data_IF_454675614744
#
_entry.id   IF_454675614744
#
_cell.length_a   1.000
_cell.length_b   1.000
_cell.length_c   1.000
_cell.angle_alpha   90.00
_cell.angle_beta   90.00
_cell.angle_gamma   90.00
#
_symmetry.space_group_name_H-M   'P 1'
#
loop_
_entity.id
_entity.type
_entity.pdbx_description
1 polymer ?
#
# COMPACT_ATOMS: atom_id res chain seq x y z
N UNK A 1 -2.99 4.03 0.59
CA UNK A 1 -3.97 3.68 0.45
C UNK A 1 -4.40 2.51 0.78
N UNK A 2 -5.94 2.04 1.69
CA UNK A 2 -6.63 1.18 2.55
C UNK A 2 -7.53 0.60 1.88
N UNK A 3 -8.19 -0.23 1.58
CA UNK A 3 -9.53 -0.69 1.27
C UNK A 3 -10.28 -1.75 1.98
N UNK A 4 -11.43 -2.04 2.09
CA UNK A 4 -12.38 -2.88 2.52
C UNK A 4 -11.63 -3.70 3.70
N UNK A 5 -10.64 -2.79 4.89
CA UNK A 5 -10.65 -3.24 6.22
C UNK A 5 -11.84 -3.50 7.33
N UNK A 6 -11.21 -3.98 8.35
CA UNK A 6 -12.20 -4.46 9.29
C UNK A 6 -12.15 -4.46 11.00
N UNK A 7 -10.69 -4.12 10.95
CA UNK A 7 -10.48 -4.02 12.89
C UNK A 7 -10.19 -2.92 12.79
N UNK A 8 -9.27 -2.11 13.56
CA UNK A 8 -9.39 -0.47 14.29
C UNK A 8 -8.52 0.33 13.17
N UNK A 9 -8.74 0.35 11.66
CA UNK A 9 -8.61 0.98 10.85
C UNK A 9 -6.90 0.68 11.01
N UNK A 10 -6.26 1.54 10.94
CA UNK A 10 -4.25 1.62 11.14
C UNK A 10 -4.38 1.36 12.83
N UNK A 11 -3.62 1.07 13.87
CA UNK A 11 -3.67 1.07 15.14
C UNK A 11 -2.29 0.73 15.73
N UNK A 12 -2.16 1.04 16.97
CA UNK A 12 -0.56 0.82 17.80
C UNK A 12 -0.07 1.86 17.87
N UNK A 13 0.83 2.49 17.94
CA UNK A 13 1.58 3.93 17.92
C UNK A 13 2.02 3.73 19.56
N UNK A 14 2.50 3.16 20.29
CA UNK A 14 3.13 3.35 21.57
C UNK A 14 3.94 3.49 21.54
N UNK A 15 4.61 4.73 22.34
CA UNK A 15 5.64 5.78 22.01
C UNK A 15 6.28 6.26 20.51
N UNK A 16 6.81 7.34 20.20
CA UNK A 16 7.66 7.72 18.84
C UNK A 16 6.44 8.78 18.85
N UNK A 17 6.47 9.43 17.11
CA UNK A 17 6.43 10.03 17.03
C UNK A 17 5.79 10.01 15.16
N UNK A 18 4.27 10.10 15.08
CA UNK A 18 3.24 9.76 13.70
C UNK A 18 3.08 10.75 12.60
N UNK A 19 3.65 10.86 11.58
CA UNK A 19 2.89 11.49 10.53
C UNK A 19 1.81 10.27 9.85
N UNK A 20 0.44 11.40 9.65
CA UNK A 20 -0.18 10.16 8.47
C UNK A 20 -0.70 11.43 7.86
N UNK A 21 0.03 11.73 6.33
CA UNK A 21 -0.41 12.68 5.66
C UNK A 21 -1.17 11.84 4.11
N UNK A 22 -1.97 12.44 4.00
CA UNK A 22 -2.61 12.40 2.69
C UNK A 22 -3.05 10.73 2.11
N UNK A 23 -3.16 10.07 3.18
CA UNK A 23 -3.73 8.85 2.68
C UNK A 23 -4.89 8.54 2.48
N UNK A 24 -5.10 7.32 1.13
CA UNK A 24 -6.64 7.29 1.52
C UNK A 24 -7.28 6.36 1.55
N UNK A 25 -8.24 6.08 2.17
CA UNK A 25 -9.08 5.28 3.11
C UNK A 25 -10.47 4.94 2.19
N UNK A 26 -10.49 3.15 1.73
CA UNK A 26 -11.88 3.28 1.09
C UNK A 26 -12.98 1.94 1.88
N UNK A 27 -13.80 2.55 2.29
CA UNK A 27 -14.42 1.07 3.19
C UNK A 27 -15.26 0.66 1.65
N UNK A 28 -14.91 -0.62 2.16
CA UNK A 28 -15.56 -1.43 1.12
C UNK A 28 -16.79 -2.19 2.12
N UNK A 29 -17.56 -3.22 1.36
CA UNK A 29 -18.52 -3.80 2.08
C UNK A 29 -17.98 -4.51 3.48
N UNK A 30 -17.19 -5.41 3.57
CA UNK A 30 -16.75 -5.65 4.94
C UNK A 30 -16.65 -4.62 6.05
N UNK A 31 -15.54 -3.65 5.66
CA UNK A 31 -15.31 -2.35 6.20
C UNK A 31 -16.53 -1.45 7.03
N UNK A 32 -18.04 -1.79 5.98
CA UNK A 32 -19.36 -0.94 6.01
C UNK A 32 -20.42 -2.36 7.11
N UNK A 33 -19.71 -3.10 7.76
CA UNK A 33 -20.21 -3.78 8.62
C UNK A 33 -19.74 -3.37 10.16
N UNK A 34 -18.31 -3.14 10.21
CA UNK A 34 -17.67 -2.15 11.48
C UNK A 34 -17.93 -0.90 11.75
N UNK A 35 -17.20 -1.08 13.07
CA UNK A 35 -17.55 0.53 14.03
C UNK A 35 -16.20 1.26 13.23
N UNK A 36 -15.57 0.48 12.63
CA UNK A 36 -13.93 1.37 12.45
C UNK A 36 -14.19 1.73 11.02
N UNK A 37 -15.47 2.26 10.34
CA UNK A 37 -15.56 2.28 8.87
C UNK A 37 -15.01 3.75 8.97
N UNK A 38 -15.03 4.18 10.34
CA UNK A 38 -14.91 6.06 10.07
C UNK A 38 -13.37 6.49 11.07
N UNK A 39 -12.41 5.75 11.38
CA UNK A 39 -11.17 5.48 11.37
C UNK A 39 -9.99 5.65 10.60
N UNK A 40 -9.41 6.54 10.90
CA UNK A 40 -8.00 6.91 10.04
C UNK A 40 -6.76 5.62 11.14
N UNK A 41 -7.03 5.99 12.07
CA UNK A 41 -5.87 5.28 13.25
C UNK A 41 -6.48 5.52 14.63
N UNK A 42 -6.13 4.45 15.41
CA UNK A 42 -6.84 4.09 16.64
C UNK A 42 -5.28 3.69 17.57
N UNK A 43 -5.23 4.87 18.36
CA UNK A 43 -3.81 4.65 19.40
C UNK A 43 -3.60 3.91 20.16
N UNK A 44 -3.03 3.27 21.05
CA UNK A 44 -2.74 2.96 22.13
C UNK A 44 -1.60 3.02 23.18
N UNK A 45 -1.62 2.48 24.37
CA UNK A 45 -0.61 2.90 25.46
C UNK A 45 -0.31 1.57 25.57
N UNK A 46 1.26 1.63 26.01
CA UNK A 46 1.98 -0.01 26.29
C UNK A 46 0.86 -0.51 27.43
N UNK A 47 0.87 -1.48 27.10
CA UNK A 47 0.26 -2.15 28.75
C UNK A 47 1.27 -2.67 29.94
N UNK A 48 2.24 -2.36 29.59
CA UNK A 48 3.84 -2.40 30.25
C UNK A 48 4.30 -4.14 30.32
N UNK A 49 3.92 -4.83 29.42
CA UNK A 49 4.36 -6.40 28.85
C UNK A 49 5.02 -6.35 28.27
N UNK A 50 5.56 -5.07 27.26
CA UNK A 50 6.81 -4.88 26.48
C UNK A 50 8.12 -4.48 27.00
N UNK A 51 8.74 -3.87 26.22
CA UNK A 51 10.00 -3.33 26.47
C UNK A 51 9.63 -2.01 27.26
N UNK A 52 8.48 -1.30 26.88
CA UNK A 52 8.18 -0.26 27.34
C UNK A 52 7.98 0.25 28.74
N UNK A 53 7.83 0.98 29.38
CA UNK A 53 6.94 1.35 30.81
C UNK A 53 5.82 1.62 30.21
N UNK A 54 4.60 0.90 31.04
CA UNK A 54 3.14 1.26 30.70
C UNK A 54 3.05 2.50 30.72
N UNK A 55 1.96 2.57 29.90
CA UNK A 55 1.22 4.26 29.72
C UNK A 55 2.34 5.15 28.56
N UNK A 56 3.34 4.39 28.07
CA UNK A 56 4.13 4.88 26.77
C UNK A 56 2.88 5.37 25.56
N UNK A 57 2.76 6.04 25.21
CA UNK A 57 1.79 6.33 23.86
C UNK A 57 2.39 7.08 22.69
N UNK A 58 2.75 6.94 22.05
CA UNK A 58 2.58 7.94 20.36
C UNK A 58 2.16 9.04 20.76
N UNK A 59 2.91 10.18 19.80
CA UNK A 59 2.24 11.45 19.36
C UNK A 59 2.05 11.57 18.18
N UNK A 60 0.79 12.01 17.43
CA UNK A 60 0.47 11.94 16.13
C UNK A 60 -0.23 13.15 15.38
N UNK A 61 0.61 13.46 13.90
CA UNK A 61 -0.01 14.49 13.50
C UNK A 61 -1.04 13.83 12.08
N UNK A 62 -2.31 14.87 12.32
CA UNK A 62 -2.84 13.85 10.76
C UNK A 62 -3.61 15.39 9.65
N UNK A 63 -3.31 14.87 8.68
CA UNK A 63 -3.42 15.65 7.77
C UNK A 63 -3.80 15.44 6.50
N UNK A 64 -4.52 15.85 5.99
CA UNK A 64 -5.20 15.48 4.53
C UNK A 64 -5.45 14.28 4.00
N UNK A 65 -5.77 13.44 4.79
CA UNK A 65 -6.03 12.12 4.64
C UNK A 65 -7.66 12.37 4.11
N UNK A 66 -8.23 11.39 3.45
CA UNK A 66 -9.19 11.38 2.85
C UNK A 66 -9.70 9.69 3.27
N UNK A 67 -11.08 9.65 3.37
CA UNK A 67 -12.30 8.34 3.78
C UNK A 67 -12.63 8.47 2.05
N UNK A 68 -13.13 7.68 1.39
CA UNK A 68 -14.06 7.45 0.21
C UNK A 68 -15.24 7.42 0.48
N UNK A 69 -16.45 8.01 0.66
CA UNK A 69 -17.79 7.77 1.08
C UNK A 69 -18.57 6.60 -0.04
N UNK A 70 -17.99 6.34 -1.28
CA UNK A 70 -18.78 5.72 -2.31
C UNK A 70 -19.38 4.50 -2.25
N UNK A 71 -18.55 3.54 -0.92
CA UNK A 71 -18.63 1.84 -0.98
C UNK A 71 -20.23 2.00 -0.91
N UNK A 72 -20.94 1.43 -1.98
CA UNK A 72 -22.56 1.09 -2.13
C UNK A 72 -23.34 0.22 -0.66
N UNK A 73 -22.55 -0.11 -0.08
CA UNK A 73 -22.95 -0.47 1.50
C UNK A 73 -22.68 0.34 2.91
N UNK A 74 -22.58 1.26 2.24
CA UNK A 74 -22.38 2.54 3.63
C UNK A 74 -24.41 3.01 3.23
N UNK A 75 -24.49 2.87 4.40
CA UNK A 75 -26.05 3.77 4.86
C UNK A 75 -25.61 4.93 5.14
N UNK A 76 -26.65 5.94 5.08
CA UNK A 76 -26.43 7.11 5.21
C UNK A 76 -25.92 8.03 5.88
N UNK A 77 -26.36 7.83 6.89
CA UNK A 77 -25.69 7.67 8.77
C UNK A 77 -23.84 8.24 8.37
N UNK A 78 -23.50 6.34 7.85
CA UNK A 78 -22.27 5.98 7.82
C UNK A 78 -21.47 7.08 6.87
N UNK A 79 -22.09 7.70 5.61
CA UNK A 79 -21.88 8.58 4.75
C UNK A 79 -21.68 9.81 5.54
N UNK A 80 -23.03 10.61 6.38
CA UNK A 80 -22.70 11.58 6.89
C UNK A 80 -21.39 11.90 8.15
N UNK A 81 -20.81 10.28 8.58
CA UNK A 81 -19.68 10.49 9.70
C UNK A 81 -18.23 10.53 8.69
N UNK A 82 -18.86 10.41 7.89
CA UNK A 82 -17.26 10.04 6.68
C UNK A 82 -17.17 11.65 6.04
N UNK A 83 -18.32 12.42 5.79
CA UNK A 83 -17.79 13.23 5.46
C UNK A 83 -17.18 14.28 6.55
N UNK A 84 -17.50 13.85 8.16
CA UNK A 84 -16.93 14.84 9.12
C UNK A 84 -15.51 14.43 8.99
N UNK A 85 -14.97 13.10 9.38
CA UNK A 85 -13.76 12.81 9.55
C UNK A 85 -12.77 13.53 7.82
N UNK A 86 -13.61 14.00 6.82
CA UNK A 86 -12.96 14.47 5.94
C UNK A 86 -12.78 16.04 5.60
N UNK A 87 -13.50 16.65 6.73
CA UNK A 87 -13.39 18.07 7.04
C UNK A 87 -13.01 18.37 8.23
N UNK A 88 -12.49 17.26 8.94
CA UNK A 88 -11.40 17.47 10.18
C UNK A 88 -10.85 15.83 10.53
N UNK A 89 -9.75 15.81 10.35
CA UNK A 89 -9.27 14.33 9.89
C UNK A 89 -8.84 14.08 12.04
N UNK A 90 -9.12 14.99 12.81
CA UNK A 90 -8.51 14.63 14.10
C UNK A 90 -9.93 13.67 14.62
N UNK A 91 -11.31 13.67 13.99
CA UNK A 91 -12.21 13.46 14.54
C UNK A 91 -12.73 11.49 13.72
N UNK A 92 -11.50 11.43 12.88
CA UNK A 92 -11.08 10.04 12.40
C UNK A 92 -9.83 9.55 13.60
N UNK A 93 -9.13 9.91 13.99
CA UNK A 93 -8.77 9.61 15.17
C UNK A 93 -9.29 9.14 16.30
N UNK A 94 -8.97 7.88 17.23
CA UNK A 94 -9.22 7.22 18.12
C UNK A 94 -8.39 6.92 19.26
N UNK A 95 -8.01 7.23 20.54
CA UNK A 95 -7.81 7.06 21.30
C UNK A 95 -8.17 5.91 22.34
N UNK A 96 -7.59 4.64 22.31
CA UNK A 96 -7.93 3.57 22.96
C UNK A 96 -8.28 3.66 24.12
N UNK A 97 -9.30 3.61 24.87
CA UNK A 97 -9.80 3.49 26.76
C UNK A 97 -9.47 4.92 26.73
N UNK A 98 -9.75 6.03 26.31
CA UNK A 98 -9.40 6.98 26.77
C UNK A 98 -8.46 7.54 27.32
N UNK A 99 -6.60 6.78 27.21
CA UNK A 99 -5.67 6.63 28.04
C UNK A 99 -4.76 7.84 28.35
N UNK A 100 -5.27 8.83 27.52
CA UNK A 100 -4.81 10.11 27.93
C UNK A 100 -5.63 11.21 27.04
N UNK A 101 -5.62 12.63 27.33
CA UNK A 101 -6.21 13.13 26.40
C UNK A 101 -5.87 13.87 25.03
N UNK A 102 -6.52 14.41 23.73
CA UNK A 102 -6.37 14.40 22.93
C UNK A 102 -5.44 15.58 22.88
N UNK A 103 -4.89 16.67 23.69
CA UNK A 103 -4.01 17.47 23.39
C UNK A 103 -2.75 16.76 24.36
N UNK A 104 -2.50 15.45 24.55
CA UNK A 104 -1.50 15.05 24.40
C UNK A 104 -0.75 14.16 23.45
N UNK A 105 -2.02 13.61 23.13
CA UNK A 105 -1.80 12.43 21.92
C UNK A 105 -1.84 12.85 20.67
N UNK A 106 -2.38 14.03 20.29
CA UNK A 106 -2.77 14.94 18.76
C UNK A 106 -1.40 15.86 18.79
N UNK A 107 -0.69 15.76 17.99
CA UNK A 107 0.19 17.75 17.38
C UNK A 107 -0.45 18.13 16.75
N UNK A 108 0.18 19.26 16.91
CA UNK A 108 -0.47 20.68 15.68
C UNK A 108 0.19 20.40 14.88
N UNK A 109 1.58 20.63 14.45
CA UNK A 109 2.03 20.28 13.01
C UNK A 109 3.06 18.90 13.19
N UNK A 110 3.19 18.88 12.17
CA UNK A 110 3.94 17.24 11.42
C UNK A 110 5.58 17.31 11.86
N UNK A 111 5.72 15.81 12.37
CA UNK A 111 7.08 15.64 12.99
C UNK A 111 8.18 15.66 11.60
N UNK A 112 9.10 16.31 11.57
CA UNK A 112 10.17 16.32 11.09
C UNK A 112 10.31 14.75 10.58
N UNK A 113 10.71 14.60 9.02
CA UNK A 113 10.98 13.18 8.53
C UNK A 113 12.27 13.36 7.56
N UNK A 114 13.54 12.34 7.88
CA UNK A 114 14.76 12.20 7.04
C UNK A 114 14.08 12.04 5.86
N UNK A 115 14.61 13.32 5.13
CA UNK A 115 14.56 13.05 3.24
C UNK A 115 13.40 13.00 2.53
N UNK A 116 13.53 13.40 1.04
CA UNK A 116 12.39 12.97 0.09
C UNK A 116 11.63 12.90 -0.33
N UNK A 117 10.19 12.64 0.82
CA UNK A 117 8.89 12.24 0.34
C UNK A 117 8.75 13.41 -0.47
N UNK A 118 8.21 13.11 -1.78
CA UNK A 118 7.28 13.57 -2.13
C UNK A 118 5.66 13.39 -2.18
N UNK A 119 4.99 13.89 -1.36
CA UNK A 119 3.89 13.93 -0.58
C UNK A 119 2.96 14.14 -1.78
N UNK A 120 1.98 12.91 -2.81
CA UNK A 120 0.89 13.35 -3.30
C UNK A 120 -0.64 13.49 -2.32
N UNK A 121 -1.80 14.19 -2.65
CA UNK A 121 -2.68 14.96 -2.50
C UNK A 121 -3.28 13.11 -2.64
N UNK A 122 -4.20 12.77 -1.54
CA UNK A 122 -4.85 11.53 -1.30
C UNK A 122 -5.23 10.32 -2.45
N UNK A 123 -6.32 11.48 -3.50
CA UNK A 123 -6.51 10.93 -4.72
C UNK A 123 -5.56 10.94 -5.50
N UNK A 124 -4.49 11.61 -5.83
CA UNK A 124 -3.44 11.24 -6.66
C UNK A 124 -2.32 10.16 -6.01
N UNK A 125 -2.40 9.69 -4.76
CA UNK A 125 -2.21 8.16 -4.00
C UNK A 125 -2.51 7.36 -4.83
N UNK A 126 -4.21 7.35 -4.62
CA UNK A 126 -5.29 6.52 -4.95
C UNK A 126 -4.77 5.78 -6.14
N UNK A 127 -4.79 7.27 -7.11
CA UNK A 127 -5.02 6.89 -8.96
C UNK A 127 -3.54 6.35 -9.08
N UNK A 128 -2.28 6.59 -8.53
CA UNK A 128 -0.85 5.83 -8.85
C UNK A 128 -1.11 4.45 -8.05
N UNK A 129 -1.63 3.96 -7.25
CA UNK A 129 -1.42 3.04 -6.44
C UNK A 129 -2.33 1.72 -7.49
N UNK A 130 -3.62 2.94 -7.82
CA UNK A 130 -4.19 1.44 -8.80
C UNK A 130 -3.71 1.50 -10.32
N UNK A 131 -2.91 2.14 -10.62
CA UNK A 131 -2.15 1.85 -11.61
C UNK A 131 -0.77 1.43 -11.21
N UNK A 132 -0.08 1.44 -10.67
CA UNK A 132 0.97 1.01 -10.66
C UNK A 132 1.97 -0.02 -8.91
N UNK A 133 1.16 -0.17 -8.60
CA UNK A 133 1.47 -0.87 -7.57
C UNK A 133 1.41 -2.56 -7.57
N UNK A 134 1.83 -3.16 -7.34
CA UNK A 134 2.41 -4.91 -7.61
C UNK A 134 3.72 -4.73 -8.24
N UNK A 135 3.88 -6.36 -8.90
CA UNK A 135 4.93 -6.74 -10.07
C UNK A 135 4.28 -6.32 -11.20
N UNK A 136 4.48 -5.28 -11.79
CA UNK A 136 2.97 -4.88 -12.70
C UNK A 136 3.19 -4.68 -14.24
N UNK A 137 4.73 -5.47 -14.59
CA UNK A 137 4.85 -5.31 -16.01
C UNK A 137 3.80 -5.59 -16.81
N UNK A 138 2.88 -6.92 -16.34
CA UNK A 138 1.89 -7.07 -17.15
C UNK A 138 0.18 -7.53 -15.72
N UNK A 139 -0.15 -6.63 -16.00
CA UNK A 139 -1.50 -7.30 -14.92
C UNK A 139 -2.37 -8.47 -15.30
N UNK A 140 -2.16 -9.47 -14.47
CA UNK A 140 -3.37 -10.26 -14.48
C UNK A 140 -4.87 -10.04 -14.23
N UNK A 141 -5.50 -11.65 -14.30
CA UNK A 141 -6.71 -11.15 -13.80
C UNK A 141 -7.17 -11.14 -12.24
N UNK A 142 -6.39 -11.52 -11.61
CA UNK A 142 -6.38 -11.12 -10.04
C UNK A 142 -6.13 -8.94 -10.10
N UNK A 143 -5.07 -9.30 -10.35
CA UNK A 143 -4.98 -7.55 -10.26
C UNK A 143 -6.10 -6.68 -10.72
N UNK A 144 -6.46 -6.63 -12.26
CA UNK A 144 -7.36 -6.11 -13.16
C UNK A 144 -8.84 -6.52 -12.29
N UNK A 145 -9.37 -7.54 -11.32
CA UNK A 145 -10.41 -7.67 -10.62
C UNK A 145 -10.21 -6.81 -9.10
N UNK A 146 -8.66 -6.79 -8.75
CA UNK A 146 -8.93 -5.94 -7.28
C UNK A 146 -8.55 -4.61 -7.52
N UNK A 147 -8.03 -4.23 -8.68
CA UNK A 147 -8.24 -2.95 -9.40
C UNK A 147 -10.01 -2.27 -9.50
N UNK A 148 -9.82 -3.09 -10.00
CA UNK A 148 -12.00 -2.89 -10.42
C UNK A 148 -12.53 -2.88 -8.89
N UNK A 149 -12.44 -3.81 -8.52
CA UNK A 149 -13.50 -3.78 -7.37
C UNK A 149 -12.91 -2.66 -6.32
N UNK A 150 -11.73 -2.09 -5.80
CA UNK A 150 -11.68 -1.12 -5.32
C UNK A 150 -12.07 0.23 -5.98
N UNK A 151 -12.38 0.10 -7.26
CA UNK A 151 -12.85 1.37 -8.18
C UNK A 151 -14.03 1.33 -7.94
N UNK A 152 -14.69 0.10 -7.54
CA UNK A 152 -16.48 0.04 -7.57
C UNK A 152 -16.47 0.27 -6.46
N UNK A 153 -15.64 -0.09 -5.23
CA UNK A 153 -16.18 -0.47 -3.83
C UNK A 153 -16.98 -1.31 -3.40
N UNK A 154 -16.81 -2.63 -4.06
CA UNK A 154 -17.58 -3.65 -4.35
C UNK A 154 -16.18 -4.98 -3.90
N UNK A 155 -16.52 -6.32 -4.10
CA UNK A 155 -16.16 -7.62 -4.54
C UNK A 155 -16.83 -8.44 -5.03
N UNK A 156 -15.81 -9.39 -5.43
CA UNK A 156 -16.69 -10.22 -6.40
C UNK A 156 -16.47 -11.87 -5.69
N UNK A 157 -15.80 -12.15 -4.95
CA UNK A 157 -15.46 -13.93 -3.70
C UNK A 157 -15.51 -13.86 -2.72
N UNK A 158 -16.46 -14.48 -2.35
CA UNK A 158 -16.70 -14.58 -0.86
C UNK A 158 -15.44 -15.14 0.17
N UNK A 159 -14.90 -15.57 1.34
CA UNK A 159 -14.13 -16.03 2.00
C UNK A 159 -14.56 -17.49 2.13
N UNK A 160 -14.10 -18.70 2.51
CA UNK A 160 -14.67 -20.25 2.33
C UNK A 160 -14.09 -20.32 3.86
N UNK A 161 -13.59 -20.14 4.62
CA UNK A 161 -12.80 -20.64 6.03
C UNK A 161 -13.36 -18.97 6.88
N UNK A 162 -14.57 -18.67 7.02
CA UNK A 162 -15.16 -18.23 8.26
C UNK A 162 -14.88 -16.56 8.01
N UNK A 163 -14.33 -16.38 6.37
CA UNK A 163 -14.22 -14.59 6.29
C UNK A 163 -15.49 -14.12 5.02
N UNK A 164 -15.64 -13.39 5.03
CA UNK A 164 -17.03 -13.00 4.08
C UNK A 164 -16.44 -11.40 3.60
N UNK A 165 -17.72 -10.99 2.97
CA UNK A 165 -17.73 -9.70 1.76
C UNK A 165 -16.13 -9.45 1.32
N UNK A 166 -15.65 -9.81 0.24
CA UNK A 166 -14.31 -10.08 -0.28
C UNK A 166 -13.23 -10.14 0.50
N UNK A 167 -13.28 -10.47 1.69
CA UNK A 167 -11.96 -11.21 2.63
C UNK A 167 -11.85 -12.69 2.26
N UNK A 168 -10.52 -12.61 1.47
CA UNK A 168 -10.05 -14.03 1.14
C UNK A 168 -9.50 -14.66 2.20
N UNK A 169 -9.18 -16.37 2.27
CA UNK A 169 -8.56 -16.86 3.77
C UNK A 169 -8.78 -17.99 3.15
N UNK A 170 -8.90 -18.53 1.47
CA UNK A 170 -8.65 -19.64 0.57
C UNK A 170 -8.24 -18.90 -0.52
N UNK A 171 -6.94 -19.75 -1.17
CA UNK A 171 -6.49 -19.50 -2.33
C UNK A 171 -7.57 -20.03 -3.37
N UNK A 172 -7.80 -20.71 -2.98
CA UNK A 172 -9.32 -21.90 -3.81
C UNK A 172 -10.52 -20.85 -3.81
N UNK A 173 -10.72 -19.80 -2.89
CA UNK A 173 -11.85 -18.59 -3.36
C UNK A 173 -11.75 -17.89 -4.12
N UNK A 174 -10.92 -18.16 -4.65
CA UNK A 174 -10.34 -17.16 -5.71
C UNK A 174 -10.10 -17.61 -7.20
N UNK A 175 -9.65 -19.48 -7.09
CA UNK A 175 -9.82 -20.42 -8.01
C UNK A 175 -7.72 -20.81 -8.26
N UNK A 176 -7.49 -20.74 -6.82
CA UNK A 176 -6.41 -21.29 -7.04
C UNK A 176 -5.02 -20.62 -7.33
N UNK A 177 -4.14 -21.06 -7.54
CA UNK A 177 -2.52 -20.47 -7.99
C UNK A 177 -3.12 -21.06 -9.59
N UNK A 178 -2.39 -19.86 -10.56
CA UNK A 178 -2.56 -19.94 -11.86
C UNK A 178 -1.43 -20.29 -12.14
N UNK A 179 -1.82 -21.10 -13.76
CA UNK A 179 -0.60 -21.43 -14.35
C UNK A 179 -0.09 -20.44 -15.04
N UNK A 180 0.99 -19.84 -14.44
CA UNK A 180 1.81 -19.17 -15.74
C UNK A 180 2.64 -19.83 -16.85
N UNK A 181 1.96 -18.89 -17.73
CA UNK A 181 2.42 -19.29 -19.13
C UNK A 181 3.96 -18.60 -19.27
N UNK A 182 4.65 -19.51 -19.37
CA UNK A 182 6.30 -18.61 -19.69
C UNK A 182 6.33 -18.35 -21.56
N UNK A 183 6.63 -17.61 -22.18
CA UNK A 183 7.03 -17.49 -23.55
C UNK A 183 8.26 -17.85 -23.39
N UNK A 184 8.86 -17.71 -25.02
CA UNK A 184 10.35 -18.36 -25.12
C UNK A 184 11.50 -17.39 -24.53
N UNK A 185 12.09 -17.12 -23.75
CA UNK A 185 13.12 -16.68 -23.26
C UNK A 185 14.13 -16.07 -24.38
N UNK A 186 14.40 -14.97 -24.47
CA UNK A 186 15.78 -14.01 -24.95
C UNK A 186 16.41 -14.89 -24.92
N UNK A 187 17.72 -15.14 -25.80
CA UNK A 187 18.83 -15.81 -25.99
C UNK A 187 19.65 -15.13 -24.80
N UNK A 188 20.21 -15.61 -24.26
CA UNK A 188 21.31 -15.07 -22.97
C UNK A 188 22.62 -16.33 -23.46
N UNK A 189 23.37 -15.96 -24.31
CA UNK A 189 24.71 -17.08 -24.34
C UNK A 189 25.53 -17.32 -23.40
N UNK A 190 25.55 -16.55 -22.29
CA UNK A 190 26.71 -16.67 -21.40
C UNK A 190 26.50 -17.04 -20.29
N UNK A 191 24.82 -16.46 -19.76
CA UNK A 191 23.78 -17.23 -18.90
C UNK A 191 23.84 -16.04 -17.54
N UNK A 192 23.99 -14.94 -17.76
CA UNK A 192 24.41 -13.75 -16.70
C UNK A 192 23.07 -13.40 -16.79
N UNK A 193 22.15 -12.96 -17.36
CA UNK A 193 20.57 -13.18 -17.11
C UNK A 193 20.54 -12.21 -17.71
N UNK A 194 20.84 -11.62 -18.76
CA UNK A 194 20.85 -10.31 -19.71
C UNK A 194 20.92 -10.87 -20.71
N UNK A 195 19.69 -10.48 -21.84
CA UNK A 195 19.90 -11.15 -23.28
C UNK A 195 21.03 -10.20 -24.19
N UNK A 196 21.50 -11.37 -25.20
CA UNK A 196 22.30 -10.92 -26.31
C UNK A 196 22.39 -9.93 -27.17
N UNK A 197 20.91 -9.44 -27.31
CA UNK A 197 20.65 -8.20 -28.14
C UNK A 197 20.52 -7.03 -27.58
N UNK A 198 20.02 -7.05 -25.94
CA UNK A 198 19.96 -6.08 -25.18
C UNK A 198 21.56 -5.87 -25.16
N UNK A 199 22.47 -6.68 -24.43
CA UNK A 199 23.78 -6.60 -24.37
C UNK A 199 24.66 -6.20 -25.62
N UNK A 200 24.04 -6.50 -26.78
CA UNK A 200 24.73 -5.71 -27.94
C UNK A 200 24.51 -4.02 -28.43
N UNK A 201 23.23 -3.87 -28.13
CA UNK A 201 22.74 -2.48 -28.26
C UNK A 201 23.60 -1.87 -26.69
N UNK A 202 23.91 -2.00 -25.89
CA UNK A 202 24.26 -1.54 -24.75
C UNK A 202 26.10 -1.35 -24.63
N UNK A 203 26.70 -2.06 -25.40
CA UNK A 203 28.20 -2.43 -25.93
C UNK A 203 28.41 -3.08 -24.97
N UNK A 204 27.79 -4.16 -24.34
CA UNK A 204 28.45 -5.46 -23.31
C UNK A 204 28.67 -6.37 -24.43
N UNK A 205 29.58 -7.83 -23.82
CA UNK A 205 29.74 -9.01 -24.54
C UNK A 205 29.00 -9.90 -24.52
N UNK A 206 28.69 -10.51 -25.25
CA UNK A 206 27.34 -11.82 -25.00
C UNK A 206 27.54 -13.37 -24.46
N UNK A 207 29.23 -12.71 -24.39
CA UNK A 207 29.75 -14.52 -24.56
C UNK A 207 30.81 -14.06 -23.22
N UNK A 208 30.50 -13.31 -22.33
CA UNK A 208 31.50 -12.65 -21.16
C UNK A 208 30.46 -12.83 -20.09
N UNK A 209 30.16 -13.87 -19.18
CA UNK A 209 29.27 -14.07 -18.38
C UNK A 209 29.79 -12.86 -17.26
N UNK A 210 30.54 -12.81 -16.90
CA UNK A 210 31.27 -11.78 -15.88
C UNK A 210 30.80 -10.49 -15.89
N UNK A 211 30.56 -9.91 -17.41
CA UNK A 211 30.26 -8.15 -17.42
C UNK A 211 28.58 -8.07 -16.89
N UNK A 212 27.84 -9.16 -16.70
CA UNK A 212 26.47 -8.94 -15.75
C UNK A 212 26.74 -8.39 -14.49
N UNK A 213 27.85 -8.23 -13.90
CA UNK A 213 28.17 -8.41 -12.66
C UNK A 213 28.77 -6.50 -12.97
N UNK A 214 29.23 -6.15 -14.16
CA UNK A 214 30.21 -5.23 -13.61
C UNK A 214 29.30 -3.99 -13.87
N UNK A 215 29.80 -2.82 -13.12
CA UNK A 215 29.29 -1.48 -13.61
C UNK A 215 29.56 -0.46 -14.33
N UNK A 216 29.69 -0.93 -15.60
CA UNK A 216 29.52 -0.34 -17.22
C UNK A 216 28.91 0.84 -17.52
N UNK A 217 27.23 0.37 -17.18
CA UNK A 217 26.24 1.12 -17.57
C UNK A 217 25.67 2.15 -16.85
N UNK A 218 26.60 1.87 -15.28
CA UNK A 218 25.94 2.85 -14.34
C UNK A 218 27.12 2.84 -13.43
N UNK A 219 27.76 4.06 -12.31
CA UNK A 219 28.00 4.10 -11.71
C UNK A 219 27.54 3.18 -9.99
N UNK A 220 26.69 2.96 -9.69
CA UNK A 220 25.78 2.53 -8.62
C UNK A 220 25.15 1.39 -9.13
N UNK A 221 24.64 1.22 -9.85
CA UNK A 221 24.40 -0.26 -10.48
C UNK A 221 25.06 -1.54 -11.85
N UNK A 222 24.90 -2.45 -11.29
CA UNK A 222 25.44 -3.66 -12.26
C UNK A 222 24.81 -3.43 -13.32
N UNK A 223 25.21 -4.12 -14.79
CA UNK A 223 24.75 -3.98 -15.86
C UNK A 223 23.74 -4.61 -15.61
N UNK A 224 23.24 -6.22 -14.92
CA UNK A 224 22.34 -7.07 -14.90
C UNK A 224 21.02 -6.00 -14.36
N UNK A 225 21.50 -5.09 -13.60
CA UNK A 225 20.39 -4.55 -12.56
C UNK A 225 19.84 -3.41 -13.13
N UNK A 226 20.69 -2.53 -14.13
CA UNK A 226 20.61 -2.05 -15.44
C UNK A 226 19.06 -2.51 -16.32
N UNK A 227 19.56 -3.50 -16.50
CA UNK A 227 18.35 -4.06 -17.80
C UNK A 227 16.90 -4.59 -16.76
N UNK A 228 17.40 -5.14 -15.89
CA UNK A 228 16.36 -5.39 -14.96
C UNK A 228 14.99 -4.14 -14.54
N UNK A 229 16.16 -3.19 -14.41
CA UNK A 229 15.07 -1.91 -14.29
C UNK A 229 14.58 -1.16 -15.67
N UNK A 230 15.49 -1.37 -16.52
CA UNK A 230 14.45 -1.02 -18.59
C UNK A 230 13.06 -1.86 -18.22
N UNK A 231 13.10 -2.86 -18.06
CA UNK A 231 12.31 -4.12 -18.24
C UNK A 231 10.91 -3.51 -17.72
N UNK A 232 10.84 -2.59 -16.66
CA UNK A 232 9.53 -2.30 -15.99
C UNK A 232 9.98 -0.51 -16.10
N UNK A 233 10.78 0.08 -16.41
CA UNK A 233 10.65 1.44 -16.43
C UNK A 233 9.38 2.28 -16.59
N UNK A 234 8.53 1.94 -17.42
CA UNK A 234 7.04 1.89 -18.38
C UNK A 234 6.16 1.95 -17.34
N UNK A 235 6.27 1.13 -16.69
CA UNK A 235 5.43 0.90 -15.03
C UNK A 235 5.34 1.66 -14.27
N UNK A 236 6.21 2.43 -13.92
CA UNK A 236 6.19 3.64 -12.68
C UNK A 236 6.29 5.20 -13.39
N UNK A 237 5.09 5.83 -12.64
CA UNK A 237 4.97 7.32 -13.28
C UNK A 237 6.45 8.00 -13.05
N UNK A 238 6.95 8.48 -14.50
CA UNK A 238 8.05 9.72 -14.67
C UNK A 238 7.94 10.36 -13.54
N UNK A 239 9.19 10.79 -12.69
CA UNK A 239 9.31 11.69 -11.61
C UNK A 239 9.64 13.09 -11.54
#
# INVERSE_FOLDING_TARGET
>A
MIYNFGSDGAYAGEGGSYNFLNNYYKPGPYTATKSSYKRFFTAYEDDGKNENVKGTHGVFYLAGNYMDPTCPALDEKKRKAIMRLNKDNAAGFVIKNDFAPASEVLASQPFAIAEHTTLQPAWDAYESVLRHAGASLHRDKQDTRIVGEVRAGTYTYEGSHGSTLGMIDQPSDVGGWETYRQTDAPLDTDGDGMPDDWERAHGLNPSDATDGAAYRLSPSYTNLEVYLNGLVEGTFPDN
#
